data_IF_499692964461
#
_entry.id   IF_499692964461
#
_cell.length_a   1.000
_cell.length_b   1.000
_cell.length_c   1.000
_cell.angle_alpha   90.00
_cell.angle_beta   90.00
_cell.angle_gamma   90.00
#
_symmetry.space_group_name_H-M   'P 1'
#
loop_
_entity.id
_entity.type
_entity.pdbx_description
1 polymer ?
#
# COMPACT_ATOMS: atom_id res chain seq x y z
N UNK A 1 -18.01 24.65 13.11
CA UNK A 1 -17.49 22.73 12.28
C UNK A 1 -16.16 22.67 13.03
N UNK A 2 -15.78 21.45 14.18
CA UNK A 2 -14.54 21.00 14.05
C UNK A 2 -14.20 19.66 13.25
N UNK A 3 -13.46 19.97 12.39
CA UNK A 3 -13.01 18.68 11.95
C UNK A 3 -12.63 17.84 12.57
N UNK A 4 -12.38 16.71 12.87
CA UNK A 4 -11.76 15.79 13.48
C UNK A 4 -10.27 15.66 12.76
N UNK A 5 -9.33 16.16 13.47
CA UNK A 5 -8.33 15.29 12.81
C UNK A 5 -7.50 14.24 13.16
N UNK A 6 -7.67 13.60 13.00
CA UNK A 6 -7.65 12.10 12.56
C UNK A 6 -5.85 11.93 12.67
N UNK A 7 -5.45 12.07 14.04
CA UNK A 7 -3.88 11.41 13.73
C UNK A 7 -3.22 10.68 13.13
N UNK A 8 -2.86 11.03 11.60
CA UNK A 8 -2.34 9.82 11.09
C UNK A 8 -0.73 9.70 11.14
N UNK A 9 -0.72 8.88 11.51
CA UNK A 9 0.81 8.44 11.55
C UNK A 9 1.86 8.17 9.91
N UNK A 10 2.09 9.86 9.78
CA UNK A 10 2.75 9.78 8.79
C UNK A 10 4.44 10.11 9.06
N UNK A 11 5.01 8.99 8.66
CA UNK A 11 6.12 8.52 8.65
C UNK A 11 7.08 9.14 7.65
N UNK A 12 7.38 10.20 7.70
CA UNK A 12 7.51 11.51 6.91
C UNK A 12 9.03 10.76 5.99
N UNK A 13 9.75 10.13 7.04
CA UNK A 13 11.12 9.46 6.55
C UNK A 13 10.96 7.90 5.30
N UNK A 14 9.58 7.86 5.11
CA UNK A 14 9.25 7.07 3.93
C UNK A 14 8.97 7.82 2.72
N UNK A 15 10.10 8.23 2.12
CA UNK A 15 9.52 9.24 0.51
C UNK A 15 9.07 7.57 -0.64
N UNK A 16 8.05 7.77 -0.62
CA UNK A 16 7.66 6.98 -2.09
C UNK A 16 5.99 7.10 -1.97
N UNK A 17 5.51 6.88 -3.64
CA UNK A 17 4.00 6.13 -3.62
C UNK A 17 3.86 4.69 -3.82
N UNK A 18 2.95 4.16 -3.76
CA UNK A 18 2.98 2.67 -4.05
C UNK A 18 3.59 1.79 -4.53
N UNK A 19 3.88 2.47 -5.99
CA UNK A 19 4.51 2.34 -7.48
C UNK A 19 5.97 1.88 -7.26
N UNK A 20 6.81 2.30 -6.29
CA UNK A 20 7.75 2.08 -5.73
C UNK A 20 8.41 0.30 -5.03
N UNK A 21 7.09 -0.36 -5.01
CA UNK A 21 6.95 -0.75 -3.96
C UNK A 21 6.38 -2.61 -4.41
N UNK A 22 6.45 -3.73 -4.12
CA UNK A 22 5.67 -4.57 -5.06
C UNK A 22 5.91 -5.56 -3.81
N UNK A 23 4.83 -7.03 -4.74
CA UNK A 23 4.85 -8.32 -3.26
C UNK A 23 5.01 -9.53 -4.26
N UNK A 24 5.49 -10.44 -3.43
CA UNK A 24 5.98 -11.75 -4.11
C UNK A 24 4.02 -12.05 -4.07
N UNK A 25 4.03 -12.74 -5.24
CA UNK A 25 2.62 -14.09 -5.16
C UNK A 25 2.50 -14.87 -4.32
N UNK A 26 1.34 -15.10 -3.95
CA UNK A 26 1.28 -16.39 -2.35
C UNK A 26 2.15 -17.19 -3.00
N UNK A 27 2.36 -18.31 -3.90
CA UNK A 27 3.35 -18.88 -4.26
C UNK A 27 4.51 -18.80 -4.18
N UNK A 28 5.09 -17.34 -4.13
CA UNK A 28 6.47 -17.13 -3.65
C UNK A 28 7.20 -17.08 -5.47
N UNK A 29 6.96 -17.45 -6.14
CA UNK A 29 7.18 -17.36 -7.73
C UNK A 29 7.35 -16.23 -8.31
N UNK A 30 6.83 -15.81 -8.33
CA UNK A 30 6.71 -13.90 -9.29
C UNK A 30 7.12 -12.44 -8.18
N UNK A 31 7.62 -12.51 -8.19
CA UNK A 31 7.57 -10.55 -7.62
C UNK A 31 6.97 -9.48 -8.85
N UNK A 32 6.09 -9.04 -7.66
CA UNK A 32 4.88 -8.27 -8.65
C UNK A 32 4.78 -6.88 -8.49
N UNK A 33 5.70 -5.90 -9.28
CA UNK A 33 6.12 -4.45 -9.33
C UNK A 33 4.79 -3.74 -8.75
N UNK A 34 4.51 -3.14 -8.30
CA UNK A 34 2.95 -2.44 -7.98
C UNK A 34 2.93 -1.29 -8.70
N UNK A 35 4.08 -1.00 -9.22
CA UNK A 35 4.16 0.36 -10.77
C UNK A 35 3.53 -0.23 -11.67
N UNK A 36 3.10 -1.61 -11.86
CA UNK A 36 2.70 -1.89 -13.24
C UNK A 36 0.96 -1.29 -13.68
N UNK A 37 0.64 -1.14 -11.96
CA UNK A 37 -0.55 -0.75 -12.36
C UNK A 37 -0.81 0.60 -12.03
N UNK A 38 -0.21 1.80 -12.04
CA UNK A 38 -0.20 3.26 -12.09
C UNK A 38 -1.15 3.44 -13.01
N UNK A 39 -2.58 4.29 -12.90
CA UNK A 39 -3.60 4.69 -13.06
C UNK A 39 -4.71 3.66 -12.74
N UNK A 40 -4.29 3.01 -12.25
CA UNK A 40 -6.00 1.75 -12.01
C UNK A 40 -6.14 2.27 -10.41
N UNK A 41 -7.37 1.69 -10.08
CA UNK A 41 -7.71 1.18 -8.54
C UNK A 41 -7.48 0.04 -7.83
N UNK A 42 -6.56 0.36 -7.20
CA UNK A 42 -6.31 -0.91 -6.51
C UNK A 42 -6.82 -0.92 -4.50
N UNK A 43 -7.13 -2.05 -4.44
CA UNK A 43 -7.72 -2.75 -3.39
C UNK A 43 -6.45 -3.57 -2.32
N UNK A 44 -5.89 -2.95 -1.14
CA UNK A 44 -5.58 -3.42 0.15
C UNK A 44 -5.93 -3.43 0.68
N UNK A 45 -6.33 -5.05 0.49
CA UNK A 45 -7.03 -6.10 1.82
C UNK A 45 -5.76 -6.40 2.69
N UNK A 46 -6.03 -5.68 4.04
CA UNK A 46 -5.19 -6.29 5.50
C UNK A 46 -6.22 -7.98 6.07
N UNK A 47 -5.85 -8.99 5.48
CA UNK A 47 -6.31 -10.30 6.21
C UNK A 47 -5.61 -10.76 7.48
N UNK A 48 -5.69 -10.17 8.48
CA UNK A 48 -6.19 -10.81 9.85
C UNK A 48 -6.88 -12.83 9.85
N UNK A 49 -5.73 -13.40 10.19
CA UNK A 49 -5.71 -14.76 10.83
C UNK A 49 -6.13 -14.57 12.16
N UNK A 50 -7.33 -15.47 12.39
CA UNK A 50 -7.59 -15.51 14.12
C UNK A 50 -6.82 -17.04 14.87
#
# INVERSE_FOLDING_TARGET
MHARLHEVDCYNSVEGTIYRYGALTIDGQEYIPFGKYRGKMILFVNVATY
#
